data_IF_269769578833
#
_entry.id   IF_269769578833
#
_cell.length_a   1.000
_cell.length_b   1.000
_cell.length_c   1.000
_cell.angle_alpha   90.00
_cell.angle_beta   90.00
_cell.angle_gamma   90.00
#
_symmetry.space_group_name_H-M   'P 1'
#
loop_
_entity.id
_entity.type
_entity.pdbx_description
1 polymer ?
#
# COMPACT_ATOMS: atom_id res chain seq x y z
N UNK A 1 -49.09 26.44 -48.66
CA UNK A 1 -49.83 25.69 -47.85
C UNK A 1 -50.35 24.35 -48.68
N UNK A 2 -50.73 23.13 -48.06
CA UNK A 2 -50.45 22.60 -47.07
C UNK A 2 -49.70 20.54 -47.10
N UNK A 3 -49.19 20.06 -46.47
CA UNK A 3 -49.13 18.65 -46.10
C UNK A 3 -48.79 17.82 -47.16
N UNK A 4 -47.75 16.52 -47.24
CA UNK A 4 -47.91 15.54 -46.23
C UNK A 4 -47.17 14.56 -46.26
N UNK A 5 -45.88 14.14 -45.71
CA UNK A 5 -45.77 12.92 -44.90
C UNK A 5 -45.76 11.25 -46.18
N UNK A 6 -45.08 9.84 -46.02
CA UNK A 6 -43.43 9.63 -45.15
C UNK A 6 -43.35 8.77 -46.14
N UNK A 7 -42.10 7.75 -45.71
CA UNK A 7 -41.21 6.79 -45.05
C UNK A 7 -40.19 7.06 -45.30
N UNK A 8 -39.21 6.86 -44.39
CA UNK A 8 -37.81 5.32 -44.33
C UNK A 8 -37.27 5.68 -43.32
N UNK A 9 -36.92 4.15 -42.37
CA UNK A 9 -36.80 3.76 -41.33
C UNK A 9 -35.21 3.59 -40.99
N UNK A 10 -34.98 3.76 -39.48
CA UNK A 10 -33.78 3.30 -38.86
C UNK A 10 -33.03 4.68 -38.84
N UNK A 11 -32.54 4.42 -37.30
CA UNK A 11 -31.76 3.39 -36.51
C UNK A 11 -32.06 4.17 -35.02
N UNK A 12 -32.49 3.47 -34.12
CA UNK A 12 -32.08 3.11 -32.63
C UNK A 12 -32.23 4.59 -31.42
N UNK A 13 -32.33 4.61 -30.29
CA UNK A 13 -32.84 5.67 -29.12
C UNK A 13 -31.19 5.37 -27.67
N UNK A 14 -31.52 6.77 -27.32
CA UNK A 14 -30.82 6.71 -25.89
C UNK A 14 -29.68 6.56 -25.83
N UNK A 15 -28.48 7.32 -24.71
CA UNK A 15 -28.94 7.95 -23.35
C UNK A 15 -28.39 8.57 -22.97
N UNK A 16 -28.70 9.44 -21.81
CA UNK A 16 -28.02 10.95 -21.33
C UNK A 16 -26.58 10.30 -20.70
N UNK A 17 -26.18 11.44 -20.76
CA UNK A 17 -24.75 11.36 -19.87
C UNK A 17 -24.77 12.80 -18.92
N UNK A 18 -24.67 12.53 -17.33
CA UNK A 18 -24.20 13.53 -16.75
C UNK A 18 -23.08 12.89 -16.08
N UNK A 19 -22.18 13.61 -16.98
CA UNK A 19 -20.64 12.96 -16.59
C UNK A 19 -20.12 14.08 -15.08
N UNK A 20 -21.29 13.90 -14.14
CA UNK A 20 -20.92 14.30 -12.94
C UNK A 20 -19.39 13.66 -12.00
N UNK A 21 -18.10 13.74 -12.45
CA UNK A 21 -17.03 13.08 -12.13
C UNK A 21 -17.05 13.95 -10.64
N UNK A 22 -17.66 14.00 -9.50
CA UNK A 22 -17.17 14.36 -8.45
C UNK A 22 -16.25 13.41 -8.11
N UNK A 23 -14.87 13.68 -7.79
CA UNK A 23 -13.78 12.97 -7.55
C UNK A 23 -13.65 12.90 -6.15
N UNK A 24 -14.49 12.08 -5.55
CA UNK A 24 -15.08 11.42 -4.34
C UNK A 24 -13.49 11.04 -3.59
N UNK A 25 -13.26 12.03 -3.18
CA UNK A 25 -11.66 12.26 -2.57
C UNK A 25 -11.67 12.04 -1.23
N UNK A 26 -12.59 10.55 -0.40
CA UNK A 26 -13.19 10.02 0.68
C UNK A 26 -11.44 10.21 1.38
N UNK A 27 -11.31 10.66 2.25
CA UNK A 27 -10.18 10.76 3.27
C UNK A 27 -8.88 9.62 3.24
N UNK A 28 -8.24 9.15 2.43
CA UNK A 28 -8.04 7.65 2.22
C UNK A 28 -6.50 7.36 2.82
N UNK A 29 -6.28 8.49 4.27
CA UNK A 29 -5.31 7.79 4.77
C UNK A 29 -6.39 6.80 5.82
N UNK A 30 -7.98 7.34 6.40
CA UNK A 30 -8.19 6.29 7.62
C UNK A 30 -8.88 4.87 7.37
N UNK A 31 -7.82 4.05 6.45
CA UNK A 31 -7.88 2.64 5.81
C UNK A 31 -7.18 1.89 6.96
N UNK A 32 -6.27 2.60 8.03
CA UNK A 32 -6.21 2.13 9.30
C UNK A 32 -7.27 2.79 10.60
N UNK A 33 -7.62 1.96 11.31
CA UNK A 33 -9.01 2.38 12.45
C UNK A 33 -8.33 3.03 13.41
N UNK A 34 -7.06 2.91 13.26
CA UNK A 34 -6.16 3.72 14.47
C UNK A 34 -5.60 4.89 13.85
N UNK A 35 -6.12 6.01 14.84
CA UNK A 35 -5.41 7.62 14.34
C UNK A 35 -4.46 7.68 14.16
N UNK A 36 -3.87 8.42 13.14
CA UNK A 36 -2.61 8.30 13.04
C UNK A 36 -1.93 7.42 12.24
N UNK A 37 -1.83 6.68 12.73
CA UNK A 37 -0.96 5.36 11.41
C UNK A 37 -1.75 5.18 10.46
N UNK A 38 -0.55 4.87 9.40
CA UNK A 38 -1.40 4.96 7.77
C UNK A 38 -1.02 3.48 7.20
N UNK A 39 -1.84 3.05 6.64
CA UNK A 39 -1.52 1.91 5.22
C UNK A 39 -0.69 2.90 4.20
N UNK A 40 0.73 3.00 3.51
CA UNK A 40 1.25 3.80 3.22
C UNK A 40 1.30 3.22 1.32
N UNK A 41 0.72 3.64 0.59
CA UNK A 41 0.52 3.38 -0.69
C UNK A 41 1.53 4.17 -1.71
N UNK A 42 2.64 4.47 -1.38
CA UNK A 42 4.02 4.89 -2.24
C UNK A 42 4.91 4.52 -1.85
N UNK A 43 6.25 4.75 -2.78
CA UNK A 43 7.42 4.30 -1.98
C UNK A 43 7.73 5.92 -1.15
N UNK A 44 8.60 4.90 -0.03
CA UNK A 44 9.02 5.99 0.64
C UNK A 44 9.90 6.68 0.33
N UNK A 45 9.96 8.20 0.51
CA UNK A 45 10.56 9.61 0.18
C UNK A 45 11.36 10.19 1.62
N UNK A 46 12.34 10.45 2.05
CA UNK A 46 13.05 11.02 3.05
C UNK A 46 12.14 12.73 2.99
N UNK A 47 12.34 12.83 2.02
CA UNK A 47 11.22 14.89 1.78
C UNK A 47 10.37 14.86 2.13
N UNK A 48 9.16 13.45 2.38
CA UNK A 48 7.75 13.35 3.14
C UNK A 48 8.04 13.18 4.45
N UNK A 49 9.08 12.62 4.60
CA UNK A 49 9.35 12.20 6.50
C UNK A 49 9.44 13.31 7.35
N UNK A 50 8.49 14.20 7.71
CA UNK A 50 8.57 14.97 8.50
C UNK A 50 8.50 14.93 10.11
N UNK A 51 8.14 13.53 10.40
CA UNK A 51 8.12 12.68 11.87
C UNK A 51 9.26 12.19 12.35
N UNK A 52 9.43 11.96 13.65
CA UNK A 52 10.64 11.28 14.21
C UNK A 52 10.14 9.93 14.40
N UNK A 53 11.29 9.17 13.31
CA UNK A 53 10.92 7.80 13.09
C UNK A 53 11.86 7.40 14.51
N UNK A 54 11.27 6.43 15.24
CA UNK A 54 12.18 5.21 16.37
C UNK A 54 12.10 3.95 16.12
N UNK A 55 11.54 3.81 15.23
CA UNK A 55 12.05 2.39 14.48
C UNK A 55 11.24 2.15 12.55
N UNK A 56 12.36 1.74 11.77
CA UNK A 56 12.27 1.70 10.95
C UNK A 56 12.60 0.37 10.42
N UNK A 57 11.75 -0.56 9.84
CA UNK A 57 12.12 -2.56 9.49
C UNK A 57 12.39 -2.67 7.89
N UNK A 58 13.60 -3.16 7.62
CA UNK A 58 13.17 -3.42 6.42
C UNK A 58 12.80 -5.00 6.16
N UNK A 59 11.29 -5.39 6.10
CA UNK A 59 10.68 -6.61 6.46
C UNK A 59 11.42 -7.55 5.38
N UNK A 60 11.60 -8.70 5.57
CA UNK A 60 12.65 -9.70 4.84
C UNK A 60 14.03 -9.33 4.63
N UNK A 61 14.67 -8.39 5.29
CA UNK A 61 16.02 -8.13 4.50
C UNK A 61 16.85 -7.13 5.26
N UNK A 62 17.99 -6.78 4.92
CA UNK A 62 19.01 -6.61 5.84
C UNK A 62 19.03 -4.82 6.45
N UNK A 63 20.17 -4.58 6.96
CA UNK A 63 20.33 -3.31 7.19
C UNK A 63 20.59 -2.47 6.51
N UNK A 64 19.84 -1.17 6.34
CA UNK A 64 20.35 -0.10 5.21
C UNK A 64 20.66 1.19 6.12
N UNK A 65 22.26 1.82 5.97
CA UNK A 65 21.99 3.15 6.32
C UNK A 65 22.22 3.99 5.25
N UNK A 66 21.78 5.21 5.26
CA UNK A 66 21.72 6.04 4.29
C UNK A 66 22.79 7.16 4.19
N UNK A 67 23.39 6.77 3.18
CA UNK A 67 24.98 8.32 3.06
C UNK A 67 24.95 9.27 2.51
N UNK A 68 24.17 10.55 4.40
CA UNK A 68 23.86 11.61 4.13
C UNK A 68 23.98 12.22 5.09
N UNK A 69 23.59 13.80 5.36
CA UNK A 69 23.33 14.89 6.06
C UNK A 69 22.15 13.50 7.15
N UNK A 70 20.80 13.91 7.09
CA UNK A 70 20.17 12.89 7.37
C UNK A 70 20.31 11.41 7.61
N UNK A 71 20.99 10.86 8.59
CA UNK A 71 20.96 9.68 8.99
C UNK A 71 19.80 8.49 9.33
N UNK A 72 19.06 8.46 8.34
CA UNK A 72 18.01 7.23 8.28
C UNK A 72 18.97 6.03 8.31
N UNK A 73 18.43 5.70 9.38
CA UNK A 73 18.67 4.01 9.72
C UNK A 73 17.38 3.00 9.77
N UNK A 74 17.56 2.42 9.17
CA UNK A 74 16.72 1.26 8.31
C UNK A 74 16.83 -0.38 9.22
N UNK A 75 16.33 -0.77 10.02
CA UNK A 75 16.85 -1.47 10.88
C UNK A 75 16.61 -3.08 9.72
N UNK A 76 17.53 -4.15 10.30
CA UNK A 76 17.44 -5.36 9.68
C UNK A 76 16.17 -5.88 9.90
N UNK A 77 15.39 -7.29 9.73
CA UNK A 77 14.21 -7.91 9.94
C UNK A 77 14.35 -8.86 11.50
N UNK A 78 14.63 -8.01 12.51
CA UNK A 78 14.70 -8.91 13.83
C UNK A 78 14.05 -8.72 14.76
N UNK A 79 12.50 -8.18 14.51
CA UNK A 79 11.81 -8.06 15.66
C UNK A 79 10.30 -8.89 14.85
N UNK A 80 10.60 -10.17 14.74
CA UNK A 80 9.60 -10.47 13.86
C UNK A 80 9.22 -12.13 14.86
N UNK A 81 7.99 -13.32 14.91
CA UNK A 81 7.98 -14.43 15.09
C UNK A 81 7.26 -14.62 13.98
N UNK A 82 7.60 -16.13 13.35
CA UNK A 82 6.51 -17.03 12.35
C UNK A 82 7.02 -15.91 10.87
N UNK A 83 6.40 -16.59 9.97
CA UNK A 83 6.69 -16.26 8.59
C UNK A 83 8.12 -16.42 7.73
N UNK A 84 8.19 -16.22 6.56
CA UNK A 84 8.88 -16.47 5.71
C UNK A 84 9.58 -15.10 5.00
N UNK A 85 10.61 -15.33 4.58
CA UNK A 85 11.51 -14.36 3.63
C UNK A 85 11.16 -14.58 2.21
N UNK A 86 11.06 -13.23 1.62
CA UNK A 86 11.33 -13.34 0.04
C UNK A 86 11.96 -12.43 -0.34
N UNK A 87 12.59 -12.66 -1.73
CA UNK A 87 13.58 -11.37 -2.20
C UNK A 87 13.21 -11.50 -3.47
N UNK A 88 13.03 -10.45 -4.41
CA UNK A 88 13.00 -10.32 -5.52
C UNK A 88 14.00 -9.61 -5.86
N UNK A 89 14.87 -9.50 -7.35
CA UNK A 89 15.39 -8.92 -8.35
C UNK A 89 15.17 -7.88 -9.57
N UNK A 90 13.47 -8.05 -9.04
CA UNK A 90 12.69 -7.28 -10.37
C UNK A 90 13.18 -6.03 -9.68
N UNK A 91 13.04 -5.19 -11.12
CA UNK A 91 12.34 -3.50 -10.67
C UNK A 91 11.32 -3.76 -9.92
N UNK A 92 11.60 -2.46 -9.06
CA UNK A 92 9.80 -1.85 -7.98
C UNK A 92 9.87 -0.51 -9.17
N UNK A 93 8.90 -0.43 -9.13
CA UNK A 93 8.30 1.08 -9.66
C UNK A 93 8.00 1.83 -8.65
N UNK A 94 7.79 3.14 -8.88
CA UNK A 94 7.52 3.83 -7.73
C UNK A 94 8.39 3.83 -6.25
N UNK A 95 9.36 3.06 -6.30
CA UNK A 95 9.98 2.62 -5.26
C UNK A 95 10.59 3.98 -4.30
N UNK A 96 10.30 4.79 -4.53
CA UNK A 96 11.01 6.44 -3.39
C UNK A 96 12.31 6.15 -3.63
N UNK A 97 13.55 6.68 -2.77
CA UNK A 97 14.04 7.01 -2.35
C UNK A 97 15.00 5.56 -1.79
N UNK A 98 14.19 4.67 -1.60
CA UNK A 98 14.74 3.10 -0.95
C UNK A 98 14.26 2.32 -1.84
N UNK A 99 14.59 2.21 -3.12
CA UNK A 99 13.63 1.01 -3.88
C UNK A 99 13.61 -0.27 -3.51
N UNK A 100 15.23 -0.21 -2.71
CA UNK A 100 15.32 -1.97 -2.56
C UNK A 100 14.49 -2.29 -0.97
N UNK A 101 14.16 -1.63 -0.65
CA UNK A 101 13.16 -1.62 0.94
C UNK A 101 11.99 -2.87 0.62
N UNK A 102 11.77 -2.16 -0.85
CA UNK A 102 10.24 -2.77 -1.69
C UNK A 102 10.43 -4.40 -2.15
N UNK A 103 12.44 -4.56 -2.41
CA UNK A 103 12.69 -6.09 -3.37
C UNK A 103 12.64 -7.57 -2.25
N UNK A 104 12.73 -6.99 -0.57
CA UNK A 104 12.66 -7.61 0.04
C UNK A 104 11.18 -7.85 1.00
N UNK A 105 10.38 -9.03 1.02
CA UNK A 105 9.29 -9.26 2.59
C UNK A 105 9.16 -10.19 3.54
N UNK A 106 8.42 -9.81 4.01
CA UNK A 106 8.09 -11.29 5.20
C UNK A 106 6.40 -11.60 5.01
N UNK A 107 6.76 -12.73 4.45
CA UNK A 107 5.04 -13.35 4.18
C UNK A 107 4.90 -14.73 4.97
N UNK A 108 3.06 -15.21 4.62
CA UNK A 108 2.96 -15.79 5.47
C UNK A 108 2.34 -15.67 7.14
N UNK A 109 1.95 -16.39 7.70
CA UNK A 109 1.49 -16.34 9.07
C UNK A 109 2.57 -15.54 10.04
N UNK A 110 2.71 -14.80 10.34
CA UNK A 110 3.98 -13.42 11.05
C UNK A 110 3.59 -12.48 12.31
N UNK A 111 4.01 -12.00 12.89
CA UNK A 111 3.66 -10.95 14.16
C UNK A 111 4.80 -10.11 14.10
N UNK A 112 4.99 -9.20 14.40
CA UNK A 112 5.96 -8.23 14.80
C UNK A 112 5.81 -7.72 16.38
N UNK A 113 7.04 -7.61 17.35
CA UNK A 113 7.51 -7.59 19.07
C UNK A 113 8.13 -6.69 18.95
N UNK A 114 7.80 -5.54 19.55
CA UNK A 114 8.78 -4.96 19.65
C UNK A 114 8.71 -4.02 21.15
N UNK A 115 9.61 -5.01 22.14
CA UNK A 115 9.81 -5.11 23.71
C UNK A 115 10.64 -3.77 24.25
N UNK A 116 11.78 -3.06 23.90
CA UNK A 116 12.37 -1.93 23.53
C UNK A 116 11.95 -1.24 23.42
N UNK A 117 10.36 -0.27 23.17
CA UNK A 117 9.76 0.40 23.13
C UNK A 117 9.40 1.00 24.50
N UNK A 118 9.54 2.07 25.13
CA UNK A 118 8.75 2.49 25.85
C UNK A 118 7.18 3.27 25.69
N UNK A 119 6.46 2.46 27.17
CA UNK A 119 5.07 2.83 27.01
C UNK A 119 4.98 4.33 26.49
N UNK A 120 3.84 4.58 25.71
CA UNK A 120 2.78 5.96 24.60
C UNK A 120 2.84 5.38 23.68
N UNK A 121 2.31 6.48 22.86
CA UNK A 121 1.47 6.55 21.69
C UNK A 121 2.86 6.76 20.40
N UNK A 122 2.38 5.47 19.99
CA UNK A 122 2.64 5.43 18.60
C UNK A 122 1.65 5.49 17.35
N UNK A 123 2.53 5.74 16.11
CA UNK A 123 1.78 6.06 15.27
C UNK A 123 2.85 4.39 14.20
N UNK A 124 2.24 3.93 13.36
CA UNK A 124 2.91 2.64 12.49
C UNK A 124 2.54 2.75 11.07
N UNK A 125 3.30 2.87 10.23
CA UNK A 125 3.76 3.18 8.73
C UNK A 125 3.90 1.41 8.31
N UNK A 126 2.12 0.88 7.75
CA UNK A 126 2.29 -0.12 6.83
C UNK A 126 2.42 0.31 5.47
N UNK A 127 4.28 -0.55 5.18
CA UNK A 127 4.67 -0.06 4.02
C UNK A 127 4.08 -1.64 3.27
N UNK A 128 3.41 -1.88 1.60
CA UNK A 128 3.66 -3.26 0.81
C UNK A 128 4.03 -3.18 -0.02
N UNK A 129 4.38 -3.94 -0.94
CA UNK A 129 4.68 -4.33 -2.10
C UNK A 129 4.11 -5.67 -2.97
N UNK A 130 3.69 -6.36 -3.56
CA UNK A 130 3.52 -7.29 -4.17
C UNK A 130 4.14 -7.93 -5.32
N UNK A 131 5.22 -8.59 -4.59
CA UNK A 131 6.37 -9.37 -5.28
C UNK A 131 6.19 -10.96 -5.17
N UNK A 132 5.26 -11.34 -5.15
CA UNK A 132 4.89 -12.67 -4.61
C UNK A 132 3.52 -13.28 -5.85
N UNK A 133 3.03 -12.70 -6.10
CA UNK A 133 2.01 -12.61 -7.14
C UNK A 133 1.96 -11.73 -7.98
N UNK A 134 2.55 -11.57 -8.81
CA UNK A 134 3.23 -10.56 -9.75
C UNK A 134 2.28 -10.58 -10.99
N UNK A 135 2.36 -12.14 -11.51
CA UNK A 135 1.23 -12.52 -12.87
C UNK A 135 -0.26 -13.16 -12.07
N UNK A 136 -0.21 -12.58 -11.26
CA UNK A 136 -1.94 -12.94 -10.80
C UNK A 136 -2.54 -11.73 -10.87
N UNK A 137 -4.55 -12.54 -10.80
CA UNK A 137 -5.50 -11.65 -10.67
C UNK A 137 -5.27 -10.83 -9.26
N UNK A 138 -6.66 -10.01 -9.21
CA UNK A 138 -6.75 -9.71 -7.58
C UNK A 138 -7.26 -10.83 -6.79
N UNK A 139 -7.32 -10.59 -5.67
CA UNK A 139 -7.70 -11.41 -4.77
C UNK A 139 -6.79 -12.89 -4.53
N UNK A 140 -5.54 -13.04 -5.15
CA UNK A 140 -4.56 -13.88 -5.20
C UNK A 140 -4.09 -14.26 -3.70
N UNK A 141 -4.27 -12.86 -2.99
CA UNK A 141 -3.31 -13.04 -1.78
C UNK A 141 -4.45 -11.89 -0.79
N UNK A 142 -5.56 -12.41 0.28
CA UNK A 142 -6.36 -11.22 0.82
C UNK A 142 -6.12 -11.60 2.57
N UNK A 143 -5.57 -10.56 2.87
CA UNK A 143 -5.58 -10.47 4.74
C UNK A 143 -5.89 -9.67 5.27
N UNK A 144 -5.54 -10.03 6.51
CA UNK A 144 -5.89 -8.86 8.01
C UNK A 144 -5.48 -8.59 8.41
N UNK A 145 -4.75 -7.32 8.66
CA UNK A 145 -3.54 -6.86 9.90
C UNK A 145 -4.26 -6.17 11.05
N UNK A 146 -3.85 -7.12 12.35
CA UNK A 146 -3.85 -6.76 13.79
C UNK A 146 -2.60 -6.29 14.40
N UNK A 147 -3.32 -5.02 14.92
CA UNK A 147 -2.50 -4.20 16.04
C UNK A 147 -3.10 -4.38 17.56
N UNK A 148 -2.16 -4.86 18.51
CA UNK A 148 -2.60 -4.80 19.92
C UNK A 148 -4.09 -5.75 20.34
N UNK A 149 -4.12 -6.35 19.24
CA UNK A 149 -5.31 -7.49 19.35
C UNK A 149 -6.30 -7.35 18.04
N UNK A 150 -6.41 -5.83 18.17
CA UNK A 150 -7.19 -5.06 17.50
C UNK A 150 -7.31 -5.20 16.05
N UNK A 151 -7.90 -5.14 14.89
CA UNK A 151 -8.34 -5.54 13.59
C UNK A 151 -7.85 -3.90 13.28
N UNK A 152 -6.65 -3.90 12.11
CA UNK A 152 -6.40 -2.37 12.00
C UNK A 152 -6.46 -2.11 10.58
N UNK A 153 -6.52 -3.29 9.60
CA UNK A 153 -6.85 -3.64 8.20
C UNK A 153 -8.01 -4.71 7.75
N UNK A 154 -8.76 -4.50 7.00
CA UNK A 154 -9.63 -5.89 6.78
C UNK A 154 -9.36 -6.11 5.40
N UNK A 155 -9.33 -6.97 5.30
CA UNK A 155 -9.26 -7.88 3.57
C UNK A 155 -7.99 -7.09 2.67
N UNK A 156 -7.03 -7.05 2.97
CA UNK A 156 -6.29 -6.46 2.34
C UNK A 156 -5.53 -7.21 1.02
N UNK A 157 -5.85 -6.71 -0.03
CA UNK A 157 -5.23 -7.46 -1.64
C UNK A 157 -4.60 -6.34 -1.91
N UNK A 158 -3.03 -6.20 -1.63
CA UNK A 158 -2.11 -5.21 -2.16
C UNK A 158 -1.66 -5.19 -3.64
N UNK A 159 -2.06 -6.95 -4.45
CA UNK A 159 -2.17 -6.73 -5.83
C UNK A 159 -3.25 -5.96 -6.43
N UNK A 160 -4.88 -5.76 -5.41
CA UNK A 160 -5.86 -4.24 -5.65
C UNK A 160 -5.85 -3.24 -5.67
N UNK A 161 -4.80 -2.96 -4.64
CA UNK A 161 -4.32 -1.26 -4.04
C UNK A 161 -3.12 -0.76 -5.19
N UNK A 162 -1.98 -1.57 -5.18
CA UNK A 162 -0.88 -1.03 -5.65
C UNK A 162 0.00 -1.89 -7.35
N UNK A 163 -0.60 -3.44 -7.14
CA UNK A 163 -0.24 -3.95 -8.56
C UNK A 163 1.19 -4.73 -8.39
N UNK A 164 1.28 -5.34 -9.10
CA UNK A 164 2.96 -5.88 -9.05
C UNK A 164 4.25 -4.65 -8.84
N UNK A 165 5.28 -5.33 -8.51
CA UNK A 165 6.17 -4.39 -8.13
C UNK A 165 5.80 -2.81 -8.01
N UNK A 166 5.26 -2.95 -7.09
CA UNK A 166 4.83 -1.09 -6.34
C UNK A 166 4.66 -1.37 -5.20
N UNK A 167 5.10 -0.32 -4.72
CA UNK A 167 4.23 0.26 -3.47
C UNK A 167 3.08 1.47 -3.44
#
# INVERSE_FOLDING_TARGET
>A
PPFQNEDTHSSLPNKDRCDDDEEDTASVDSVLCVSGSRLVRSGFTTTKCTENIVKFVNAGGEAMEEVGDSRMLIMPDIAFEGGDVLRTDESIINGGDFVSLYQSARFGNFCYRFDSLSAGDYFVDLHFAEIIYTNGPKGMRVFDVYMQEEKVVSELDIYAVVGANKP
#
